data_IF_915663954232
#
_entry.id   IF_915663954232
#
_cell.length_a   1.000
_cell.length_b   1.000
_cell.length_c   1.000
_cell.angle_alpha   90.00
_cell.angle_beta   90.00
_cell.angle_gamma   90.00
#
_symmetry.space_group_name_H-M   'P 1'
#
loop_
_entity.id
_entity.type
_entity.pdbx_description
1 polymer ?
#
# COMPACT_ATOMS: atom_id res chain seq x y z
N UNK A 1 -6.81 -6.93 -12.68
CA UNK A 1 -7.09 -8.12 -11.91
C UNK A 1 -6.89 -8.84 -10.89
N UNK A 2 -5.71 -9.12 -11.19
CA UNK A 2 -5.32 -9.62 -9.79
C UNK A 2 -5.16 -9.00 -8.14
N UNK A 3 -4.84 -7.61 -8.33
CA UNK A 3 -4.50 -6.85 -7.00
C UNK A 3 -6.12 -6.61 -6.39
N UNK A 4 -7.23 -6.91 -7.29
CA UNK A 4 -8.91 -6.82 -6.55
C UNK A 4 -9.40 -7.97 -6.07
N UNK A 5 -8.84 -8.91 -6.81
CA UNK A 5 -9.00 -10.34 -6.10
C UNK A 5 -7.81 -10.53 -5.20
N UNK A 6 -7.23 -9.93 -4.84
CA UNK A 6 -6.27 -10.18 -3.39
C UNK A 6 -7.09 -9.07 -2.53
N UNK A 7 -7.45 -8.06 -3.25
CA UNK A 7 -8.30 -7.18 -1.93
C UNK A 7 -9.10 -7.91 -1.10
N UNK A 8 -9.56 -8.93 -2.08
CA UNK A 8 -11.33 -9.14 -1.99
C UNK A 8 -10.86 -10.10 -0.67
N UNK A 9 -9.66 -11.58 -1.27
CA UNK A 9 -9.26 -12.22 -0.52
C UNK A 9 -8.58 -11.86 1.09
N UNK A 10 -8.12 -10.63 0.87
CA UNK A 10 -7.83 -9.86 2.21
C UNK A 10 -8.61 -10.00 3.26
N UNK A 11 -10.11 -9.01 2.94
CA UNK A 11 -11.40 -8.96 3.66
C UNK A 11 -11.82 -9.92 3.82
N UNK A 12 -11.58 -11.42 3.19
CA UNK A 12 -12.29 -12.21 3.40
C UNK A 12 -11.67 -13.32 4.50
N UNK A 13 -10.61 -13.15 4.94
CA UNK A 13 -10.11 -13.23 5.77
C UNK A 13 -10.43 -12.59 7.45
N UNK A 14 -11.33 -11.37 6.81
CA UNK A 14 -12.01 -10.95 8.58
C UNK A 14 -10.68 -9.83 8.58
N UNK A 15 -9.23 -9.50 7.81
CA UNK A 15 -8.64 -8.59 8.42
C UNK A 15 -9.09 -7.08 7.76
N UNK A 16 -8.60 -6.57 8.37
CA UNK A 16 -9.21 -4.44 8.33
C UNK A 16 -8.66 -4.15 6.61
N UNK A 17 -9.42 -3.70 6.25
CA UNK A 17 -9.42 -2.75 4.78
C UNK A 17 -9.99 -1.44 5.03
N UNK A 18 -8.84 -0.16 5.01
CA UNK A 18 -9.03 1.42 4.89
C UNK A 18 -9.29 1.79 3.41
N UNK A 19 -10.45 1.94 3.37
CA UNK A 19 -10.30 2.36 2.11
C UNK A 19 -10.48 4.21 1.94
N UNK A 20 -9.50 4.60 1.23
CA UNK A 20 -9.36 5.51 1.20
C UNK A 20 -9.59 6.69 -0.12
N UNK A 21 -10.64 7.82 -0.08
CA UNK A 21 -10.87 8.06 -1.40
C UNK A 21 -9.53 8.99 -1.94
N UNK A 22 -9.25 9.13 -3.52
CA UNK A 22 -8.04 9.26 -3.67
C UNK A 22 -8.57 11.29 -3.95
N UNK A 23 -9.43 11.50 -4.58
CA UNK A 23 -9.99 12.78 -4.34
C UNK A 23 -10.29 13.60 -3.11
N UNK A 24 -10.14 12.92 -2.40
CA UNK A 24 -10.03 13.74 -1.10
C UNK A 24 -8.76 13.83 -0.01
N UNK A 25 -8.03 12.34 -0.56
CA UNK A 25 -6.61 12.66 0.10
C UNK A 25 -5.92 13.64 -0.99
N UNK A 26 -5.74 13.40 -2.40
CA UNK A 26 -5.27 14.57 -2.60
C UNK A 26 -5.62 16.00 -2.78
N UNK A 27 -6.49 16.35 -2.12
CA UNK A 27 -7.20 17.54 -1.78
C UNK A 27 -7.08 17.82 -0.39
N UNK A 28 -6.20 16.99 0.39
CA UNK A 28 -6.25 17.10 1.59
C UNK A 28 -7.53 17.59 2.93
N UNK A 29 -8.55 16.86 2.36
CA UNK A 29 -9.62 16.76 2.80
C UNK A 29 -10.14 15.88 3.85
N UNK A 30 -9.49 14.58 3.75
CA UNK A 30 -9.50 13.21 4.07
C UNK A 30 -9.10 13.49 5.78
N UNK A 31 -9.59 13.10 6.12
CA UNK A 31 -9.56 12.80 7.77
C UNK A 31 -8.36 11.55 8.23
N UNK A 32 -7.21 12.37 7.63
CA UNK A 32 -5.49 11.12 7.86
C UNK A 32 -5.08 11.38 8.90
N UNK A 33 -5.74 11.52 10.36
CA UNK A 33 -5.65 11.25 11.41
C UNK A 33 -6.24 10.13 12.08
N UNK A 34 -7.06 9.97 11.54
CA UNK A 34 -8.38 8.91 12.20
C UNK A 34 -7.72 7.37 10.91
N UNK A 35 -7.39 7.53 10.07
CA UNK A 35 -6.92 6.74 9.01
C UNK A 35 -5.79 6.26 9.99
N UNK A 36 -5.21 7.15 10.26
CA UNK A 36 -3.52 6.60 10.59
C UNK A 36 -3.50 6.21 12.26
N UNK A 37 -4.39 6.71 13.03
CA UNK A 37 -4.81 5.69 14.50
C UNK A 37 -5.67 4.37 14.30
N UNK A 38 -6.61 4.55 13.05
CA UNK A 38 -6.72 3.07 12.88
C UNK A 38 -6.26 2.11 12.19
N UNK A 39 -5.17 2.61 11.65
CA UNK A 39 -4.16 1.81 10.73
C UNK A 39 -3.05 1.22 11.94
N UNK A 40 -2.74 2.06 13.01
CA UNK A 40 -1.48 2.06 13.98
C UNK A 40 -2.44 1.00 15.10
N UNK A 41 -4.10 0.74 15.52
CA UNK A 41 -4.57 0.12 16.58
C UNK A 41 -4.39 -1.18 15.76
N UNK A 42 -4.53 -1.49 14.51
CA UNK A 42 -4.31 -2.89 14.02
C UNK A 42 -3.04 -3.21 13.95
N UNK A 43 -1.70 -2.29 13.33
CA UNK A 43 -0.75 -3.04 14.15
C UNK A 43 0.01 -2.98 15.24
N UNK A 44 -0.69 -2.09 16.18
CA UNK A 44 -0.49 -2.36 18.01
C UNK A 44 -0.85 -4.03 18.73
N UNK A 45 -2.14 -4.05 17.31
CA UNK A 45 -2.67 -5.57 17.97
C UNK A 45 -2.26 -6.82 17.36
N UNK A 46 -1.03 -6.28 16.85
CA UNK A 46 -0.41 -7.36 15.29
C UNK A 46 -1.03 -8.27 14.94
N UNK A 47 -2.09 -7.04 13.93
CA UNK A 47 -3.03 -7.29 12.86
C UNK A 47 -2.50 -6.84 11.85
N UNK A 48 -2.61 -7.69 10.36
CA UNK A 48 -2.50 -6.67 8.89
C UNK A 48 -3.33 -6.05 9.11
N UNK A 49 -3.18 -5.34 8.35
CA UNK A 49 -4.27 -3.72 7.62
C UNK A 49 -3.49 -3.44 6.20
N UNK A 50 -4.60 -3.14 5.76
CA UNK A 50 -4.57 -2.84 4.12
C UNK A 50 -4.85 -1.29 3.80
N UNK A 51 -4.28 -0.29 3.79
CA UNK A 51 -4.87 1.18 3.12
C UNK A 51 -4.84 0.44 1.53
N UNK A 52 -6.09 1.14 1.02
CA UNK A 52 -5.97 1.09 -0.45
C UNK A 52 -7.04 1.86 -0.82
N UNK A 53 -6.78 2.11 -2.48
CA UNK A 53 -8.31 2.93 -2.88
C UNK A 53 -9.05 1.90 -3.48
N UNK A 54 -10.20 2.83 -3.79
CA UNK A 54 -10.96 2.13 -4.46
C UNK A 54 -10.94 1.20 -5.37
N UNK A 55 -11.32 0.32 -5.85
CA UNK A 55 -11.47 -0.48 -7.54
C UNK A 55 -12.66 -0.61 -8.21
N UNK A 56 -13.69 0.26 -7.82
CA UNK A 56 -15.02 -0.10 -8.58
C UNK A 56 -14.54 1.02 -9.80
N UNK A 57 -15.40 0.59 -10.77
CA UNK A 57 -15.48 1.15 -12.15
C UNK A 57 -16.04 2.75 -11.74
N UNK A 58 -16.85 2.53 -11.65
CA UNK A 58 -17.74 3.90 -10.96
C UNK A 58 -17.15 5.10 -10.32
N UNK A 59 -16.62 4.70 -9.37
CA UNK A 59 -16.00 5.26 -8.42
C UNK A 59 -14.24 5.87 -9.27
N UNK A 60 -13.54 5.12 -9.66
CA UNK A 60 -12.24 4.97 -10.68
C UNK A 60 -12.78 5.91 -11.53
N UNK A 61 -13.76 6.04 -12.17
CA UNK A 61 -14.82 6.67 -13.58
C UNK A 61 -14.99 8.48 -13.02
N UNK A 62 -15.29 8.77 -11.55
CA UNK A 62 -15.48 9.67 -11.16
C UNK A 62 -14.34 10.37 -10.71
N UNK A 63 -13.08 9.63 -9.90
CA UNK A 63 -11.93 10.20 -10.13
C UNK A 63 -11.57 10.89 -10.89
N UNK A 64 -11.15 9.42 -12.26
CA UNK A 64 -10.69 10.43 -13.78
C UNK A 64 -10.97 11.41 -14.41
N UNK A 65 -12.33 11.33 -13.70
CA UNK A 65 -13.34 12.95 -14.56
C UNK A 65 -12.68 13.52 -13.27
N UNK A 66 -13.09 14.02 -12.38
CA UNK A 66 -12.78 15.03 -11.72
C UNK A 66 -11.09 15.34 -11.69
N UNK A 67 -10.22 14.40 -11.81
CA UNK A 67 -8.74 14.77 -11.96
C UNK A 67 -8.69 15.29 -13.34
N UNK A 68 -9.17 15.08 -14.55
CA UNK A 68 -9.33 15.93 -15.84
C UNK A 68 -10.23 17.23 -15.63
N UNK A 69 -10.96 17.37 -14.82
CA UNK A 69 -11.36 18.55 -14.87
C UNK A 69 -10.70 19.55 -14.10
N UNK A 70 -9.78 19.08 -13.36
CA UNK A 70 -8.56 19.59 -12.98
C UNK A 70 -7.00 20.22 -13.90
N UNK A 71 -7.40 19.35 -15.09
CA UNK A 71 -6.11 19.80 -15.69
C UNK A 71 -5.04 18.68 -15.56
N UNK A 72 -5.42 17.62 -15.09
CA UNK A 72 -4.33 16.16 -14.86
C UNK A 72 -4.20 15.70 -15.92
N UNK A 73 -3.50 14.94 -16.25
CA UNK A 73 -3.28 13.49 -17.37
C UNK A 73 -3.21 12.27 -16.43
N UNK A 74 -3.24 11.16 -16.92
CA UNK A 74 -3.61 9.60 -16.41
C UNK A 74 -2.58 9.66 -15.43
N UNK A 75 -1.28 10.16 -15.84
CA UNK A 75 0.10 9.86 -15.59
C UNK A 75 0.45 10.77 -13.83
N UNK A 76 -0.20 11.99 -14.12
CA UNK A 76 -0.36 13.46 -12.55
C UNK A 76 -1.22 12.83 -11.92
N UNK A 77 -2.61 11.98 -12.05
CA UNK A 77 -3.70 11.32 -11.27
C UNK A 77 -3.06 10.52 -10.67
N UNK A 78 -2.36 9.25 -11.48
CA UNK A 78 -1.50 8.19 -10.82
C UNK A 78 -0.70 8.44 -9.73
N UNK A 79 0.57 9.55 -10.20
CA UNK A 79 1.92 10.02 -9.53
C UNK A 79 0.82 10.94 -8.12
N UNK A 80 0.03 11.34 -8.20
CA UNK A 80 -0.66 12.05 -7.37
C UNK A 80 -1.12 11.09 -5.85
N UNK A 81 -1.82 10.17 -6.74
CA UNK A 81 -2.25 9.28 -5.84
C UNK A 81 -1.11 8.39 -5.29
N UNK A 82 -0.07 8.14 -6.23
CA UNK A 82 1.12 6.84 -5.33
C UNK A 82 1.75 8.05 -3.93
N UNK A 83 1.93 9.19 -4.52
CA UNK A 83 2.60 10.21 -3.70
C UNK A 83 1.56 10.54 -2.58
N UNK A 84 0.21 10.29 -2.54
CA UNK A 84 -0.29 11.19 -1.34
C UNK A 84 -0.56 9.54 -0.02
N UNK A 85 -0.59 8.26 -0.98
CA UNK A 85 -0.40 7.12 -0.32
C UNK A 85 0.78 7.09 0.43
N UNK A 86 2.05 7.67 -0.01
CA UNK A 86 3.22 7.35 0.52
C UNK A 86 3.62 8.35 1.54
N UNK A 87 2.74 9.22 1.87
CA UNK A 87 2.79 10.35 2.75
C UNK A 87 1.88 9.68 3.83
N UNK A 88 0.67 9.16 3.79
CA UNK A 88 -0.09 8.41 4.46
C UNK A 88 0.38 7.37 5.16
N UNK A 89 1.22 6.35 4.72
CA UNK A 89 1.95 5.27 4.78
C UNK A 89 3.35 5.82 6.05
N UNK A 90 3.75 6.61 5.60
CA UNK A 90 5.01 8.10 6.32
C UNK A 90 4.43 7.96 7.55
N UNK A 91 3.20 8.20 7.76
CA UNK A 91 2.92 8.94 9.26
C UNK A 91 1.99 7.54 10.09
N UNK A 92 1.84 6.65 9.18
CA UNK A 92 1.39 5.45 10.02
C UNK A 92 2.62 4.37 10.82
N UNK A 93 3.72 4.24 9.45
CA UNK A 93 4.77 3.67 10.08
C UNK A 93 5.49 4.86 11.57
N UNK A 94 5.62 5.69 11.44
CA UNK A 94 6.02 6.91 12.68
C UNK A 94 4.99 6.79 14.00
N UNK A 95 3.80 6.46 13.42
CA UNK A 95 2.90 6.25 14.68
C UNK A 95 3.04 4.69 15.41
N UNK A 96 2.95 3.69 14.43
CA UNK A 96 2.75 2.13 15.36
C UNK A 96 4.09 1.48 14.37
N UNK A 97 5.05 1.22 14.51
CA UNK A 97 6.08 -0.52 14.01
C UNK A 97 5.46 -0.68 13.12
N UNK A 98 5.79 -1.77 12.00
CA UNK A 98 5.02 -3.01 11.50
C UNK A 98 5.95 -3.75 11.33
N UNK A 99 5.95 -5.02 11.66
CA UNK A 99 6.70 -5.66 11.01
C UNK A 99 7.18 -6.30 9.61
N UNK A 100 6.50 -5.29 8.76
CA UNK A 100 6.83 -5.37 7.20
C UNK A 100 5.87 -4.63 6.58
N UNK A 101 6.02 -4.63 5.22
CA UNK A 101 5.73 -3.24 4.59
C UNK A 101 5.03 -4.45 2.79
N UNK A 102 4.10 -4.62 2.38
CA UNK A 102 3.58 -5.25 0.93
C UNK A 102 2.98 -3.60 0.01
N UNK A 103 3.43 -3.73 -0.79
CA UNK A 103 2.94 -2.82 -1.73
C UNK A 103 2.60 -3.33 -3.46
N UNK A 104 1.64 -2.74 -3.53
CA UNK A 104 1.03 -3.64 -5.06
C UNK A 104 0.75 -2.29 -5.72
N UNK A 105 1.34 -2.57 -6.90
CA UNK A 105 1.22 -1.27 -8.26
C UNK A 105 3.10 -0.78 -8.13
N UNK A 106 3.44 -0.35 -9.10
CA UNK A 106 4.78 0.12 -9.84
C UNK A 106 4.96 1.36 -9.56
N UNK A 107 4.37 2.10 -9.83
CA UNK A 107 4.18 3.51 -9.56
C UNK A 107 3.84 4.02 -8.12
N UNK A 108 2.83 3.27 -7.19
CA UNK A 108 3.05 3.02 -5.70
C UNK A 108 3.85 2.59 -5.09
N UNK A 109 5.17 2.04 -5.70
CA UNK A 109 5.70 0.91 -5.01
C UNK A 109 7.13 2.07 -5.59
N UNK A 110 7.36 2.67 -6.28
CA UNK A 110 8.73 3.50 -6.41
C UNK A 110 7.72 4.93 -5.66
N UNK A 111 6.95 5.54 -5.23
CA UNK A 111 6.53 6.73 -4.35
C UNK A 111 6.48 6.15 -2.75
N UNK A 112 6.57 5.18 -2.35
CA UNK A 112 6.76 4.43 -1.13
C UNK A 112 8.02 4.98 -1.05
N UNK A 113 8.67 4.13 -2.10
CA UNK A 113 10.56 3.68 -1.84
C UNK A 113 11.13 5.35 -1.57
N UNK A 114 10.55 6.12 -1.76
CA UNK A 114 11.35 7.89 -1.80
C UNK A 114 10.63 8.39 -0.43
N UNK A 115 9.42 8.68 -0.24
CA UNK A 115 8.56 8.94 0.22
C UNK A 115 8.84 8.07 2.01
N UNK A 116 9.02 6.74 2.27
CA UNK A 116 9.46 6.27 3.36
C UNK A 116 11.09 6.19 3.35
N UNK A 117 11.90 6.69 2.55
CA UNK A 117 13.34 6.63 2.42
C UNK A 117 13.62 5.82 2.76
N UNK A 118 13.46 4.49 2.42
CA UNK A 118 13.19 3.08 2.70
C UNK A 118 15.00 2.76 2.37
N UNK A 119 15.68 3.73 1.31
CA UNK A 119 17.24 3.29 0.89
C UNK A 119 17.89 2.43 0.36
N UNK A 120 18.65 1.64 0.45
CA UNK A 120 18.76 0.62 -0.24
C UNK A 120 18.18 -0.92 0.16
N UNK A 121 17.51 -1.65 -0.62
CA UNK A 121 17.33 -2.77 -0.21
C UNK A 121 17.93 -3.86 -0.60
N UNK A 122 18.05 -4.96 0.38
CA UNK A 122 18.52 -5.85 0.35
C UNK A 122 17.78 -7.36 -0.14
N UNK A 123 17.78 -7.39 -1.05
CA UNK A 123 17.08 -8.84 -1.60
C UNK A 123 17.41 -9.92 -1.13
N UNK A 124 16.52 -10.68 -0.53
CA UNK A 124 16.28 -12.07 -0.48
C UNK A 124 15.60 -12.65 -0.81
N UNK A 125 14.62 -14.27 -0.72
CA UNK A 125 14.67 -14.83 -1.63
C UNK A 125 12.97 -14.65 -1.95
N UNK A 126 12.87 -15.47 -3.33
CA UNK A 126 11.58 -14.87 -3.78
C UNK A 126 10.17 -15.49 -3.60
N UNK A 127 8.93 -15.28 -2.76
CA UNK A 127 7.37 -15.18 -2.27
C UNK A 127 7.04 -15.47 -3.62
N UNK A 128 7.38 -15.46 -4.54
CA UNK A 128 6.31 -15.69 -5.91
C UNK A 128 7.13 -15.67 -7.17
N UNK A 129 7.14 -15.99 -8.67
CA UNK A 129 7.77 -15.67 -9.68
C UNK A 129 7.89 -13.54 -9.81
N UNK A 130 8.92 -13.31 -9.31
CA UNK A 130 9.74 -11.56 -10.16
C UNK A 130 9.09 -11.07 -8.64
N UNK A 131 8.58 -11.57 -7.04
CA UNK A 131 8.44 -10.65 -5.98
C UNK A 131 9.40 -11.56 -5.25
N UNK A 132 10.13 -11.03 -4.93
CA UNK A 132 11.44 -10.94 -3.95
C UNK A 132 10.55 -10.81 -2.41
N UNK A 133 11.02 -11.32 -1.30
CA UNK A 133 11.30 -10.76 0.05
C UNK A 133 12.20 -9.38 0.07
N UNK A 134 12.57 -8.40 0.25
CA UNK A 134 13.39 -7.69 0.54
C UNK A 134 13.58 -7.21 2.02
N UNK A 135 14.92 -6.85 2.34
CA UNK A 135 14.68 -5.60 3.81
C UNK A 135 15.04 -4.39 3.20
N UNK A 136 14.39 -3.46 4.04
CA UNK A 136 15.03 -1.43 3.62
C UNK A 136 15.98 -1.34 4.83
N UNK A 137 17.00 -0.69 4.22
CA UNK A 137 18.53 -0.61 4.86
C UNK A 137 18.25 1.12 5.39
N UNK A 138 17.22 1.79 5.24
CA UNK A 138 17.11 3.24 5.45
C UNK A 138 16.42 3.32 6.41
N UNK A 139 15.36 4.48 6.58
CA UNK A 139 14.87 5.34 8.11
C UNK A 139 14.26 3.80 8.44
N UNK A 140 13.12 3.52 7.62
CA UNK A 140 12.72 1.96 8.42
C UNK A 140 13.28 0.81 7.87
N UNK A 141 14.02 -0.03 8.52
CA UNK A 141 14.84 -1.25 8.51
C UNK A 141 13.97 -2.24 8.54
N UNK A 142 12.91 -2.63 8.10
CA UNK A 142 11.78 -3.57 7.58
C UNK A 142 11.65 -4.65 6.81
N UNK A 143 11.36 -5.58 6.77
CA UNK A 143 10.76 -6.38 5.66
C UNK A 143 9.87 -5.52 4.71
N UNK A 144 10.45 -5.91 3.49
CA UNK A 144 9.64 -5.09 2.32
C UNK A 144 9.18 -6.03 0.77
N UNK A 145 7.61 -6.16 1.02
CA UNK A 145 7.24 -6.95 -0.21
C UNK A 145 7.13 -5.48 -1.88
N UNK A 146 7.77 -5.44 -2.72
CA UNK A 146 7.25 -4.95 -3.84
C UNK A 146 6.44 -5.36 -5.02
N UNK A 147 4.92 -6.09 -5.10
CA UNK A 147 4.61 -6.57 -6.43
C UNK A 147 4.30 -5.59 -7.59
N UNK A 148 4.38 -5.70 -8.38
CA UNK A 148 3.67 -5.31 -9.72
C UNK A 148 1.96 -5.65 -9.41
N UNK A 149 0.94 -4.76 -10.46
CA UNK A 149 -0.24 -4.25 -9.81
C UNK A 149 -0.72 -6.24 -10.42
N UNK A 150 -0.30 -6.69 -11.71
CA UNK A 150 -1.33 -7.75 -12.23
C UNK A 150 -0.68 -8.98 -11.64
N UNK A 151 0.52 -8.70 -11.21
CA UNK A 151 1.77 -10.41 -10.51
C UNK A 151 0.89 -11.20 -9.06
N UNK A 152 0.62 -12.44 -9.09
CA UNK A 152 0.80 -12.80 -7.80
C UNK A 152 -0.60 -13.46 -7.65
N UNK A 153 -0.34 -14.53 -6.47
CA UNK A 153 -1.71 -15.48 -6.44
C UNK A 153 -3.52 -14.77 -5.62
N UNK A 154 -4.15 -15.36 -5.64
CA UNK A 154 -4.92 -14.96 -5.10
C UNK A 154 -4.62 -14.33 -3.25
N UNK A 155 -4.26 -15.30 -2.84
CA UNK A 155 -3.54 -15.30 -1.31
C UNK A 155 -2.49 -14.76 -1.29
N UNK A 156 -1.83 -14.18 -2.18
CA UNK A 156 -0.69 -13.68 -2.21
C UNK A 156 -0.36 -12.31 -0.73
N UNK A 157 -1.19 -12.25 -0.32
CA UNK A 157 -1.14 -11.27 0.98
C UNK A 157 -0.73 -11.93 1.94
N UNK A 158 -1.43 -13.81 2.00
CA UNK A 158 -1.15 -14.27 3.29
C UNK A 158 0.45 -15.17 3.22
N UNK A 159 0.77 -15.20 1.86
CA UNK A 159 2.06 -15.33 2.08
C UNK A 159 3.13 -14.51 2.09
N UNK A 160 2.83 -13.31 1.61
CA UNK A 160 3.90 -12.13 1.90
C UNK A 160 3.99 -12.01 3.45
N UNK A 161 2.90 -12.03 4.24
CA UNK A 161 2.78 -12.00 5.84
C UNK A 161 3.71 -13.10 6.46
N UNK A 162 3.16 -14.76 5.88
CA UNK A 162 4.26 -15.54 6.57
C UNK A 162 5.47 -15.56 6.19
N UNK A 163 5.89 -15.09 5.46
CA UNK A 163 6.95 -14.72 4.50
C UNK A 163 8.18 -13.33 5.65
N UNK A 164 7.57 -12.47 5.92
CA UNK A 164 7.70 -11.37 6.63
C UNK A 164 7.66 -12.29 7.94
N UNK A 165 7.15 -12.82 8.57
CA UNK A 165 7.25 -13.34 9.96
C UNK A 165 8.67 -14.33 10.06
N UNK A 166 8.45 -15.14 8.71
CA UNK A 166 9.68 -15.93 9.09
C UNK A 166 11.40 -15.20 9.26
N UNK A 167 11.58 -14.08 9.24
CA UNK A 167 12.28 -12.79 9.03
C UNK A 167 12.61 -12.60 10.70
N UNK A 168 11.60 -12.24 11.69
CA UNK A 168 11.28 -12.49 13.04
C UNK A 168 11.53 -12.96 13.95
#
# INVERSE_FOLDING_TARGET
EATRGQNAWFREQGWRAIFVDPQELIRGRLDTDRVVAEAAGQLEASRPVLVTTSAAPDEVAQVQNWARAQGMTPEDLGRAISSALAALAHRILERAPAAGLVVAGGETAGALCRGLALGALAVGGNIEPGVPLCRALGRFPIPVVLKSGNFGSRDFYGRALRAIASLS
#
